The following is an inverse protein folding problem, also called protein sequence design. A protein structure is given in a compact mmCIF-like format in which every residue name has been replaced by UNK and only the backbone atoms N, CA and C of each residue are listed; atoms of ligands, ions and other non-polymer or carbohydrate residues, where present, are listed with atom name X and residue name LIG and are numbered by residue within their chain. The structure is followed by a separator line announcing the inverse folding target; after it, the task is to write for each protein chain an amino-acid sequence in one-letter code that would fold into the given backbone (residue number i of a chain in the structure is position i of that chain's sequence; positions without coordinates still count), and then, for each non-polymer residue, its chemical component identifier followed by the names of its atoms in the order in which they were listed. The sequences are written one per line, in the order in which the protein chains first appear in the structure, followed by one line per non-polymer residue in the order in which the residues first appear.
data_IF_836892388446
#
_entry.id   IF_836892388446
#
_cell.length_a   1.000
_cell.length_b   1.000
_cell.length_c   1.000
_cell.angle_alpha   90.00
_cell.angle_beta   90.00
_cell.angle_gamma   90.00
#
_symmetry.space_group_name_H-M   'P 1'
#
loop_
_entity.id
_entity.type
_entity.pdbx_description
1 polymer ?
#
# COMPACT_ATOMS: atom_id res chain seq x y z
N UNK A 1 43.58 -1.09 1.29
CA UNK A 1 42.82 -2.67 1.34
C UNK A 1 42.01 -2.39 2.21
N UNK A 2 41.48 -1.82 3.72
CA UNK A 2 40.58 -2.35 4.49
C UNK A 2 39.56 -1.46 4.15
N UNK A 3 39.31 0.07 3.65
CA UNK A 3 37.83 0.62 2.97
C UNK A 3 37.96 0.14 1.98
N UNK A 4 38.67 -0.33 1.19
CA UNK A 4 38.24 -1.15 -0.28
C UNK A 4 37.48 -1.85 0.23
N UNK A 5 37.33 -2.99 1.18
CA UNK A 5 37.12 -3.94 1.78
C UNK A 5 35.62 -3.63 2.54
N UNK A 6 35.86 -2.44 3.29
CA UNK A 6 34.28 -2.53 4.20
C UNK A 6 33.42 -1.55 3.41
N UNK A 7 34.07 -0.49 1.85
CA UNK A 7 32.80 -0.28 1.33
C UNK A 7 32.30 -1.22 0.31
N UNK A 8 33.25 -2.73 -0.04
CA UNK A 8 32.84 -3.38 -0.80
C UNK A 8 31.01 -4.09 0.32
N UNK A 9 31.91 -4.44 1.80
CA UNK A 9 30.72 -5.34 2.41
C UNK A 9 29.51 -4.58 2.68
N UNK A 10 29.61 -2.84 2.74
CA UNK A 10 28.63 -2.10 2.28
C UNK A 10 27.38 -2.16 1.65
N UNK A 11 28.25 -2.12 0.20
CA UNK A 11 27.26 -2.40 -0.78
C UNK A 11 26.64 -3.33 -1.27
N UNK A 12 27.44 -4.39 -0.83
CA UNK A 12 26.75 -5.93 -0.67
C UNK A 12 25.78 -5.95 -0.23
N UNK A 13 25.74 -5.54 1.43
CA UNK A 13 24.69 -5.37 2.14
C UNK A 13 23.35 -4.58 2.16
N UNK A 14 23.73 -3.35 1.33
CA UNK A 14 22.39 -2.55 0.68
C UNK A 14 21.89 -3.27 0.04
N UNK A 15 22.49 -3.79 -1.39
CA UNK A 15 21.80 -4.61 -2.54
C UNK A 15 20.70 -5.85 -2.12
N UNK A 16 21.75 -6.25 -0.96
CA UNK A 16 21.24 -7.81 -0.17
C UNK A 16 19.41 -7.30 0.46
N UNK A 17 19.50 -5.84 1.35
CA UNK A 17 18.75 -5.57 1.84
C UNK A 17 17.87 -5.10 0.88
N UNK A 18 17.88 -3.91 -0.02
CA UNK A 18 17.22 -3.85 -1.13
C UNK A 18 16.39 -5.01 -2.11
N UNK A 19 17.35 -5.86 -1.99
CA UNK A 19 16.40 -7.59 -2.98
C UNK A 19 15.26 -8.23 -1.56
N UNK A 20 15.43 -7.82 -0.42
CA UNK A 20 14.76 -8.71 0.33
C UNK A 20 13.47 -8.04 0.40
N UNK A 21 14.00 -6.27 0.53
CA UNK A 21 12.75 -5.70 0.62
C UNK A 21 11.36 -5.48 -0.17
N UNK A 22 11.76 -5.83 -1.93
CA UNK A 22 11.39 -6.10 -2.69
C UNK A 22 10.47 -6.93 -2.82
N UNK A 23 11.23 -8.48 -2.22
CA UNK A 23 10.67 -9.67 -2.49
C UNK A 23 9.69 -9.48 -1.66
N UNK A 24 9.59 -8.87 -0.08
CA UNK A 24 8.66 -8.82 0.91
C UNK A 24 7.11 -8.04 -0.08
N UNK A 25 7.41 -6.72 -0.51
CA UNK A 25 6.36 -6.21 -1.18
C UNK A 25 5.67 -7.03 -2.11
N UNK A 26 6.66 -7.70 -2.98
CA UNK A 26 5.78 -8.75 -3.96
C UNK A 26 5.23 -9.74 -3.69
N UNK A 27 5.50 -10.38 -2.14
CA UNK A 27 4.76 -11.34 -1.97
C UNK A 27 3.54 -10.45 -0.91
N UNK A 28 3.36 -9.65 -0.83
CA UNK A 28 2.27 -8.85 0.25
C UNK A 28 1.61 -8.74 -1.12
N UNK A 29 1.66 -7.92 -2.34
CA UNK A 29 0.58 -7.77 -3.07
C UNK A 29 0.32 -8.79 -3.62
N UNK A 30 0.67 -10.26 -3.71
CA UNK A 30 0.12 -11.39 -4.42
C UNK A 30 -1.03 -11.80 -3.07
N UNK A 31 -1.62 -11.47 -2.35
CA UNK A 31 -2.37 -11.41 -1.10
C UNK A 31 -3.62 -10.73 -1.43
N UNK A 32 -3.70 -9.51 -2.27
CA UNK A 32 -4.26 -8.39 -1.85
C UNK A 32 -6.02 -8.65 -2.42
N UNK A 33 -6.70 -8.46 -2.21
CA UNK A 33 -8.50 -9.25 -2.33
C UNK A 33 -8.64 -8.22 -3.39
N UNK A 34 -8.90 -8.33 -4.13
CA UNK A 34 -9.55 -8.15 -5.58
C UNK A 34 -10.90 -8.14 -5.19
N UNK A 35 -11.53 -6.95 -5.86
CA UNK A 35 -13.06 -6.68 -6.50
C UNK A 35 -13.45 -6.30 -7.60
N UNK A 36 -14.64 -6.81 -8.50
CA UNK A 36 -14.81 -6.40 -9.38
C UNK A 36 -15.35 -5.02 -9.30
N UNK A 37 -14.87 -3.64 -9.97
CA UNK A 37 -15.46 -2.71 -10.09
C UNK A 37 -14.24 -1.17 -10.18
N UNK A 38 -14.97 -0.14 -9.59
CA UNK A 38 -13.84 1.10 -9.49
C UNK A 38 -13.54 1.15 -7.60
N UNK A 39 -12.32 1.35 -7.83
CA UNK A 39 -11.72 2.22 -6.34
C UNK A 39 -10.46 1.40 -6.05
N UNK A 40 -10.56 1.12 -4.60
CA UNK A 40 -9.15 0.38 -4.17
C UNK A 40 -9.38 -0.47 -3.53
N UNK A 41 -8.49 -1.72 -3.90
CA UNK A 41 -8.21 -3.15 -2.99
C UNK A 41 -6.61 -2.81 -2.46
N UNK A 42 -6.15 -2.89 -1.18
CA UNK A 42 -5.20 -3.27 -0.77
C UNK A 42 -4.81 -3.69 0.55
N UNK A 43 -3.97 -3.66 1.16
CA UNK A 43 -3.32 -4.42 2.29
C UNK A 43 -2.57 -3.16 3.36
N UNK A 44 -2.70 -3.06 4.56
CA UNK A 44 -2.42 -1.71 5.39
C UNK A 44 -1.34 -2.30 6.35
N UNK A 45 -0.03 -2.43 6.05
CA UNK A 45 1.33 -2.93 6.98
C UNK A 45 1.54 -1.56 8.16
N UNK A 46 1.07 -1.41 9.17
CA UNK A 46 1.34 -0.93 10.05
C UNK A 46 2.71 -1.17 11.44
N UNK A 47 3.02 -0.75 12.35
CA UNK A 47 3.32 -1.47 13.30
C UNK A 47 2.69 -1.76 14.73
N UNK A 48 2.98 -3.17 15.07
CA UNK A 48 1.31 -2.81 16.23
C UNK A 48 0.58 -3.78 15.71
N UNK A 49 -0.59 -3.75 16.69
CA UNK A 49 -1.83 -3.98 16.05
C UNK A 49 -2.29 -2.90 14.78
N UNK A 50 -2.99 -4.04 13.72
CA UNK A 50 -3.89 -3.39 13.11
C UNK A 50 -5.42 -2.39 13.08
N UNK A 51 -4.80 -1.64 12.63
CA UNK A 51 -6.02 -0.63 13.17
C UNK A 51 -7.83 -1.35 12.44
N UNK A 52 -9.09 -0.43 13.22
CA UNK A 52 -9.88 -1.53 12.96
C UNK A 52 -10.36 -1.07 11.50
N UNK A 53 -10.41 0.20 11.09
CA UNK A 53 -10.54 1.27 9.50
C UNK A 53 -10.09 1.96 9.51
N UNK A 54 -9.66 2.44 8.01
CA UNK A 54 -8.69 3.05 7.27
C UNK A 54 -10.17 4.36 6.77
N UNK A 55 -9.74 5.53 6.98
CA UNK A 55 -10.80 6.81 6.75
C UNK A 55 -10.19 7.05 5.23
N UNK A 56 -10.89 7.35 4.44
CA UNK A 56 -10.83 8.00 3.23
C UNK A 56 -11.62 9.16 2.72
N UNK A 57 -11.49 10.13 2.32
CA UNK A 57 -11.57 11.44 2.15
C UNK A 57 -11.45 11.61 0.45
N UNK A 58 -12.69 11.75 0.15
CA UNK A 58 -12.63 12.93 -1.72
C UNK A 58 -11.78 14.06 -1.52
N UNK A 59 -10.72 14.49 -1.79
CA UNK A 59 -10.09 15.73 -2.05
C UNK A 59 -10.69 16.43 -2.73
N UNK A 60 -11.87 15.99 -3.69
CA UNK A 60 -12.35 17.18 -4.89
C UNK A 60 -13.54 17.57 -3.94
N UNK A 61 -14.62 16.59 -3.25
CA UNK A 61 -15.75 16.88 -2.39
C UNK A 61 -15.76 17.23 -1.40
N UNK A 62 -14.53 16.67 -0.45
CA UNK A 62 -14.70 16.53 0.78
C UNK A 62 -15.48 15.18 1.52
N UNK A 63 -15.72 14.54 0.55
CA UNK A 63 -16.58 13.47 1.73
C UNK A 63 -15.80 12.58 1.56
N UNK A 64 -16.59 12.15 3.27
CA UNK A 64 -15.44 11.09 4.50
C UNK A 64 -16.42 9.85 3.82
N UNK A 65 -15.53 8.99 4.38
CA UNK A 65 -15.99 7.52 4.72
C UNK A 65 -15.33 6.47 5.02
N UNK A 66 -15.40 5.96 6.09
CA UNK A 66 -14.43 4.68 6.30
C UNK A 66 -14.78 3.70 5.61
N UNK A 67 -13.70 2.60 5.77
CA UNK A 67 -13.33 1.13 5.14
C UNK A 67 -13.10 0.50 6.31
N UNK A 68 -13.52 -0.43 6.61
CA UNK A 68 -12.97 -1.67 7.79
C UNK A 68 -11.51 -2.33 6.95
N UNK A 69 -11.05 -2.58 8.03
CA UNK A 69 -9.22 -2.89 8.15
C UNK A 69 -9.55 -4.60 8.55
N UNK A 70 -9.02 -5.48 7.69
CA UNK A 70 -9.44 -6.88 8.32
C UNK A 70 -8.10 -7.46 9.18
N UNK A 71 -8.12 -7.94 10.08
CA UNK A 71 -6.78 -8.52 10.81
C UNK A 71 -5.40 -9.16 10.34
N UNK A 72 -5.88 -9.42 8.71
CA UNK A 72 -4.87 -9.54 8.11
C UNK A 72 -4.14 -7.89 7.18
N UNK A 73 -4.67 -7.09 7.67
CA UNK A 73 -4.82 -5.51 7.40
C UNK A 73 -5.28 -5.31 5.69
N UNK A 74 -6.01 -6.91 4.57
CA UNK A 74 -6.60 -6.40 3.78
C UNK A 74 -7.74 -5.24 4.11
N UNK A 75 -7.80 -4.45 3.24
CA UNK A 75 -8.90 -3.52 2.81
C UNK A 75 -9.46 -3.25 1.71
N UNK A 76 -11.06 -3.52 1.12
CA UNK A 76 -11.42 -2.98 -0.14
C UNK A 76 -12.60 -1.69 0.25
N UNK A 77 -11.69 -0.75 -0.95
CA UNK A 77 -12.95 0.39 -0.61
C UNK A 77 -13.12 0.47 -2.36
N UNK A 78 -15.06 0.10 -2.56
CA UNK A 78 -15.31 0.77 -3.71
C UNK A 78 -15.41 2.11 -3.88
N UNK A 79 -15.08 2.87 -4.81
CA UNK A 79 -15.23 4.19 -4.79
C UNK A 79 -15.09 4.58 -6.14
N UNK A 80 -16.28 5.54 -6.45
CA UNK A 80 -16.15 6.46 -7.86
C UNK A 80 -14.67 6.70 -8.14
N UNK A 81 -14.62 7.56 -9.57
CA UNK A 81 -13.06 7.73 -10.02
C UNK A 81 -12.78 9.00 -9.19
N UNK A 82 -11.49 9.43 -8.70
CA UNK A 82 -11.12 11.03 -8.55
C UNK A 82 -10.14 10.39 -7.39
N UNK A 83 -9.59 11.47 -6.40
CA UNK A 83 -8.30 11.64 -5.54
C UNK A 83 -8.72 11.77 -4.36
N UNK A 84 -8.37 10.28 -3.42
CA UNK A 84 -8.68 10.24 -2.18
C UNK A 84 -7.47 10.01 -1.37
N UNK A 85 -7.60 10.56 -0.04
CA UNK A 85 -6.35 10.56 0.97
C UNK A 85 -7.24 9.89 1.78
N UNK A 86 -6.41 8.73 2.06
CA UNK A 86 -6.03 7.68 2.97
C UNK A 86 -5.35 7.38 4.25
N UNK A 87 -6.32 7.22 5.48
CA UNK A 87 -5.66 7.86 6.57
C UNK A 87 -6.06 6.58 7.53
N UNK A 88 -5.36 5.73 8.29
CA UNK A 88 -5.38 4.52 9.35
C UNK A 88 -5.98 5.28 10.43
N UNK A 89 -6.93 4.50 10.91
CA UNK A 89 -6.87 4.85 12.42
C UNK A 89 -6.16 5.48 13.21
N UNK A 90 -5.79 6.40 13.84
CA UNK A 90 -4.97 6.95 14.54
C UNK A 90 -3.54 6.98 14.18
N UNK A 91 -3.39 6.89 12.91
CA UNK A 91 -2.41 7.34 12.51
C UNK A 91 -2.52 9.16 11.90
N UNK A 92 -1.29 9.86 11.93
CA UNK A 92 -1.68 11.24 11.76
C UNK A 92 -0.90 11.33 9.79
N UNK A 93 -0.30 9.70 9.64
CA UNK A 93 -0.17 10.35 8.24
C UNK A 93 -1.11 9.84 7.40
N UNK A 94 -1.19 10.64 6.09
CA UNK A 94 -1.84 9.95 4.96
C UNK A 94 -1.31 9.65 3.74
N UNK A 95 -2.39 9.26 2.77
CA UNK A 95 -1.68 8.97 1.27
C UNK A 95 -2.28 9.54 0.50
N UNK A 96 -2.15 10.18 -0.61
CA UNK A 96 -2.94 9.72 -1.63
C UNK A 96 -3.31 9.01 -2.68
N UNK A 97 -3.96 8.35 -3.28
CA UNK A 97 -4.34 7.48 -4.18
C UNK A 97 -5.24 8.12 -5.37
N UNK A 98 -5.35 7.90 -6.42
CA UNK A 98 -5.75 8.55 -7.84
C UNK A 98 -6.53 7.16 -8.43
N UNK A 99 -7.79 7.16 -7.98
CA UNK A 99 -9.12 5.95 -8.67
C UNK A 99 -9.25 6.62 -10.04
N UNK A 100 -9.00 5.58 -11.30
CA UNK A 100 -8.97 6.01 -12.84
C UNK A 100 -10.35 5.11 -12.60
N UNK A 101 -10.83 5.92 -13.93
CA UNK A 101 -12.43 4.98 -14.21
C UNK A 101 -12.08 4.08 -14.56
N UNK A 102 -13.23 3.15 -14.04
CA UNK A 102 -13.41 1.58 -14.57
C UNK A 102 -12.64 0.67 -14.27
N UNK A 103 -11.45 0.99 -13.15
CA UNK A 103 -10.72 -0.40 -12.71
C UNK A 103 -10.37 0.83 -11.54
N UNK A 104 -10.03 -1.00 -10.48
CA UNK A 104 -9.26 -0.95 -8.87
C UNK A 104 -7.59 -1.15 -8.96
N UNK A 105 -7.69 -0.18 -8.20
CA UNK A 105 -6.02 0.50 -8.24
C UNK A 105 -5.43 -0.66 -6.94
N UNK A 106 -4.75 -1.61 -7.08
CA UNK A 106 -4.11 -2.67 -5.65
C UNK A 106 -2.58 -1.76 -5.46
N UNK A 107 -2.84 -1.88 -4.07
CA UNK A 107 -1.82 -1.11 -3.52
C UNK A 107 -1.19 -1.59 -1.90
N UNK A 108 -0.37 -2.03 -1.22
CA UNK A 108 0.34 -1.90 -0.51
C UNK A 108 0.63 -0.63 0.40
N UNK A 109 0.04 -0.02 1.87
CA UNK A 109 0.46 1.11 2.26
C UNK A 109 1.11 0.64 3.42
N UNK A 110 2.34 0.73 3.11
CA UNK A 110 3.63 0.65 4.53
C UNK A 110 3.60 2.01 4.77
N UNK A 111 2.55 1.60 6.64
CA UNK A 111 3.07 2.30 7.59
C UNK A 111 3.89 1.86 8.87
N UNK A 112 4.58 1.28 8.83
CA UNK A 112 5.94 0.42 9.48
C UNK A 112 7.24 1.81 9.81
N UNK A 113 7.77 2.47 8.85
CA UNK A 113 8.42 3.81 8.92
C UNK A 113 7.50 4.67 9.84
N UNK A 114 8.15 5.34 10.91
CA UNK A 114 7.61 6.27 11.83
C UNK A 114 7.44 7.52 10.78
N UNK A 115 8.01 8.11 9.85
CA UNK A 115 8.37 9.07 9.01
C UNK A 115 8.36 9.00 7.68
N UNK A 116 7.65 8.04 7.38
CA UNK A 116 7.53 7.62 5.98
C UNK A 116 6.11 6.59 5.91
N UNK A 117 5.67 6.96 4.67
CA UNK A 117 4.25 5.93 3.84
C UNK A 117 4.74 5.55 2.50
N UNK A 118 5.26 4.37 2.70
CA UNK A 118 5.38 3.85 1.02
C UNK A 118 3.87 3.32 0.78
N UNK A 119 3.66 4.00 -0.30
CA UNK A 119 2.44 3.79 -1.26
C UNK A 119 3.13 2.31 -2.24
N UNK A 120 3.01 1.41 -2.07
CA UNK A 120 3.41 0.55 -3.59
C UNK A 120 2.45 -0.02 -4.37
N UNK A 121 2.17 0.37 -5.38
CA UNK A 121 1.24 -0.26 -6.49
C UNK A 121 1.90 -1.50 -6.83
N UNK A 122 0.34 -2.39 -6.72
CA UNK A 122 0.72 -3.98 -7.24
C UNK A 122 1.39 -3.54 -8.69
N UNK A 123 2.26 -5.12 -8.97
CA UNK A 123 2.97 -5.55 -9.74
C UNK A 123 2.06 -5.85 -11.55
N UNK A 124 1.41 -5.76 -12.37
CA UNK A 124 0.96 -6.22 -13.48
C UNK A 124 -0.04 -5.23 -14.03
N UNK A 125 -0.08 -5.26 -15.24
CA UNK A 125 -1.40 -5.22 -15.74
C UNK A 125 -2.74 -6.04 -15.00
N UNK A 126 -3.75 -5.19 -14.68
CA UNK A 126 -4.61 -5.65 -13.81
C UNK A 126 -4.90 -6.81 -14.17
N UNK A 127 -5.07 -7.64 -13.32
CA UNK A 127 -5.03 -9.27 -13.38
C UNK A 127 -6.70 -9.60 -14.04
N UNK A 128 -6.87 -9.94 -15.22
CA UNK A 128 -7.74 -10.13 -16.15
C UNK A 128 -9.29 -10.79 -15.59
N UNK A 129 -9.97 -10.36 -15.33
CA UNK A 129 -11.45 -10.72 -14.81
C UNK A 129 -11.32 -12.02 -15.41
N UNK A 130 -11.67 -12.79 -14.47
CA UNK A 130 -12.59 -14.11 -14.79
C UNK A 130 -14.01 -14.07 -15.66
N UNK A 131 -14.11 -14.66 -16.76
CA UNK A 131 -15.51 -14.45 -17.67
C UNK A 131 -16.35 -14.94 -16.86
#
# INVERSE_FOLDING_TARGET
MKLRAVALLVATLTTLLTVAVLIGYRNDQQVIRWFPGTGIAGNLDVRGAQPAYLAIENETTGAAATVAVLADGAFIAPLDPGTYRLQPAGDARSVEVLVPDGHCVDLVLDFRIPMLVLSVPGEGPPVPWPA
#
